data_IF_989116053405
#
_entry.id   IF_989116053405
#
_cell.length_a   1.000
_cell.length_b   1.000
_cell.length_c   1.000
_cell.angle_alpha   90.00
_cell.angle_beta   90.00
_cell.angle_gamma   90.00
#
_symmetry.space_group_name_H-M   'P 1'
#
loop_
_entity.id
_entity.type
_entity.pdbx_description
1 polymer ?
#
# COMPACT_ATOMS: atom_id res chain seq x y z
N UNK A 1 -15.14 2.50 -2.65
CA UNK A 1 -15.27 1.20 -3.24
C UNK A 1 -16.05 0.16 -3.28
N UNK A 2 -16.45 -0.25 -3.62
CA UNK A 2 -18.01 -1.07 -3.75
C UNK A 2 -17.65 -2.67 -4.04
N UNK A 3 -16.38 -2.83 -4.72
CA UNK A 3 -16.28 -4.05 -5.62
C UNK A 3 -15.87 -5.21 -4.58
N UNK A 4 -16.52 -6.45 -4.93
CA UNK A 4 -16.62 -7.66 -3.95
C UNK A 4 -15.27 -8.10 -3.83
N UNK A 5 -14.79 -8.54 -5.07
CA UNK A 5 -13.40 -8.86 -5.32
C UNK A 5 -12.13 -8.19 -4.45
N UNK A 6 -12.51 -6.56 -4.37
CA UNK A 6 -11.48 -5.95 -3.56
C UNK A 6 -11.73 -6.26 -1.86
N UNK A 7 -13.21 -6.15 -1.68
CA UNK A 7 -13.53 -5.78 -0.09
C UNK A 7 -13.34 -7.20 0.57
N UNK A 8 -13.59 -8.35 0.15
CA UNK A 8 -13.54 -9.69 0.45
C UNK A 8 -12.08 -10.55 0.83
N UNK A 9 -11.02 -10.67 0.13
CA UNK A 9 -10.20 -10.70 0.54
C UNK A 9 -9.63 -9.24 1.61
N UNK A 10 -10.26 -8.40 1.82
CA UNK A 10 -9.66 -7.19 2.82
C UNK A 10 -10.60 -7.55 4.28
N UNK A 11 -11.50 -8.12 4.07
CA UNK A 11 -12.27 -8.92 5.32
C UNK A 11 -11.52 -9.73 5.65
N UNK A 12 -11.42 -10.66 4.96
CA UNK A 12 -10.65 -12.07 5.47
C UNK A 12 -9.57 -11.53 5.87
N UNK A 13 -8.32 -10.92 5.79
CA UNK A 13 -7.36 -10.65 6.23
C UNK A 13 -7.13 -9.43 7.40
N UNK A 14 -8.28 -8.52 7.55
CA UNK A 14 -8.14 -7.86 8.78
C UNK A 14 -9.33 -8.35 9.79
N UNK A 15 -10.40 -9.55 9.36
CA UNK A 15 -11.30 -10.06 9.95
C UNK A 15 -12.19 -8.57 10.84
N UNK A 16 -12.40 -7.95 9.99
CA UNK A 16 -13.61 -6.71 10.41
C UNK A 16 -14.24 -6.41 9.19
N UNK A 17 -14.93 -5.38 9.66
CA UNK A 17 -15.86 -4.31 8.06
C UNK A 17 -14.62 -3.84 8.26
N UNK A 18 -14.64 -2.91 6.70
CA UNK A 18 -13.60 -1.73 6.23
C UNK A 18 -13.95 -1.11 5.71
N UNK A 19 -13.31 0.17 5.43
CA UNK A 19 -13.96 0.93 5.14
C UNK A 19 -12.30 1.68 3.96
N UNK A 20 -12.73 2.70 3.23
CA UNK A 20 -11.65 3.36 2.28
C UNK A 20 -10.69 4.59 2.77
N UNK A 21 -9.77 4.24 3.30
CA UNK A 21 -9.16 5.62 4.32
C UNK A 21 -8.21 5.96 3.17
N UNK A 22 -7.37 5.50 2.07
CA UNK A 22 -7.48 6.17 0.67
C UNK A 22 -7.30 5.59 -0.49
N UNK A 23 -7.30 6.66 -1.02
CA UNK A 23 -7.28 6.11 -2.77
C UNK A 23 -6.24 6.93 -3.44
N UNK A 24 -5.33 6.35 -4.45
CA UNK A 24 -4.23 6.88 -4.70
C UNK A 24 -4.45 6.53 -5.97
N UNK A 25 -3.63 7.11 -7.40
CA UNK A 25 -3.10 6.45 -8.61
C UNK A 25 -1.79 7.00 -8.97
N UNK A 26 -1.00 6.17 -8.69
CA UNK A 26 0.41 6.30 -8.96
C UNK A 26 0.96 5.82 -10.54
N UNK A 27 1.03 7.26 -10.85
CA UNK A 27 1.25 7.04 -12.44
C UNK A 27 3.15 7.36 -12.81
N UNK A 28 3.65 6.75 -13.41
CA UNK A 28 5.07 6.48 -13.71
C UNK A 28 5.27 6.53 -14.96
N UNK A 29 5.25 7.90 -15.45
CA UNK A 29 5.49 8.01 -16.71
C UNK A 29 7.19 7.54 -17.42
N UNK A 30 6.70 6.84 -18.90
CA UNK A 30 7.77 6.61 -19.15
C UNK A 30 9.41 7.28 -19.45
N UNK A 31 10.31 6.92 -19.25
CA UNK A 31 11.58 8.27 -19.31
C UNK A 31 11.44 8.70 -18.59
N UNK A 32 11.09 9.28 -17.69
CA UNK A 32 10.83 10.75 -16.72
C UNK A 32 10.14 10.45 -15.41
N UNK A 33 9.89 9.24 -14.96
CA UNK A 33 9.54 8.81 -13.55
C UNK A 33 10.30 8.91 -12.79
N UNK A 34 10.10 9.04 -11.72
CA UNK A 34 11.24 9.67 -10.47
C UNK A 34 10.60 8.22 -9.50
N UNK A 35 11.72 8.01 -8.89
CA UNK A 35 11.87 6.91 -7.85
C UNK A 35 11.03 7.27 -6.00
N UNK A 36 10.25 6.35 -5.84
CA UNK A 36 9.66 6.42 -4.42
C UNK A 36 10.84 5.48 -3.19
N UNK A 37 11.44 6.60 -2.77
CA UNK A 37 12.33 6.20 -1.54
C UNK A 37 11.88 4.95 -0.84
N UNK A 38 12.33 4.17 0.27
CA UNK A 38 12.12 2.70 0.75
C UNK A 38 11.33 3.40 2.01
N UNK A 39 9.80 3.14 2.38
CA UNK A 39 9.22 3.57 3.69
C UNK A 39 8.35 2.63 3.90
N UNK A 40 8.19 2.65 5.00
CA UNK A 40 6.29 1.86 5.38
C UNK A 40 5.56 2.90 5.52
N UNK A 41 4.69 2.91 4.85
CA UNK A 41 3.61 4.26 5.17
C UNK A 41 2.28 3.97 6.55
N UNK A 42 2.41 2.97 6.94
CA UNK A 42 2.01 2.94 8.85
C UNK A 42 2.61 4.31 9.68
N UNK A 43 3.91 4.27 9.24
CA UNK A 43 4.44 5.62 10.13
C UNK A 43 4.05 6.63 10.29
N UNK A 44 3.69 7.09 8.64
CA UNK A 44 2.92 8.00 8.08
C UNK A 44 1.88 8.49 9.00
N UNK A 45 0.81 7.73 8.87
CA UNK A 45 -0.39 7.70 8.76
C UNK A 45 -0.39 7.34 10.73
N UNK A 46 0.23 6.75 10.83
CA UNK A 46 -0.14 6.99 12.62
C UNK A 46 0.52 8.13 12.95
N UNK A 47 1.92 8.81 12.47
CA UNK A 47 2.48 10.00 13.00
C UNK A 47 1.32 11.23 12.80
N UNK A 48 1.26 11.62 11.55
CA UNK A 48 0.36 12.42 10.64
C UNK A 48 -1.18 12.49 11.02
N UNK A 49 -1.93 11.31 11.02
CA UNK A 49 -3.25 11.22 10.53
C UNK A 49 -4.02 10.24 12.05
N UNK A 50 -2.84 9.87 12.12
CA UNK A 50 -3.67 9.15 14.18
C UNK A 50 -3.99 8.04 13.93
N UNK A 51 -4.23 6.77 13.08
CA UNK A 51 -3.89 6.12 12.93
C UNK A 51 -3.52 5.02 14.10
N UNK A 52 -4.15 4.67 14.84
CA UNK A 52 -3.77 3.67 16.08
C UNK A 52 -2.74 2.34 16.19
N UNK A 53 -3.45 1.80 15.40
CA UNK A 53 -2.80 0.43 15.00
C UNK A 53 -2.63 -0.18 13.76
N UNK A 54 -1.63 -0.85 13.41
CA UNK A 54 -1.75 -1.22 11.49
C UNK A 54 -2.65 -1.89 11.34
N UNK A 55 -3.90 -2.16 11.21
CA UNK A 55 -4.98 -2.48 10.96
C UNK A 55 -5.45 -1.66 9.65
N UNK A 56 -5.12 -2.29 8.60
CA UNK A 56 -4.78 -1.01 7.18
C UNK A 56 -4.49 -2.36 6.25
N UNK A 57 -5.36 -2.28 5.03
CA UNK A 57 -4.43 -3.17 4.29
C UNK A 57 -4.23 -2.48 2.78
N UNK A 58 -3.30 -2.43 2.20
CA UNK A 58 -3.52 -2.14 0.77
C UNK A 58 -3.45 -2.79 -0.34
N UNK A 59 -4.23 -2.54 -1.27
CA UNK A 59 -4.32 -3.27 -2.70
C UNK A 59 -3.98 -2.02 -3.96
N UNK A 60 -2.88 -2.99 -4.55
CA UNK A 60 -2.89 -2.41 -5.70
C UNK A 60 -3.43 -2.88 -6.97
N UNK A 61 -4.04 -2.46 -7.87
CA UNK A 61 -4.81 -2.61 -9.32
C UNK A 61 -3.39 -2.61 -10.17
N UNK A 62 -2.98 -3.00 -10.94
CA UNK A 62 -2.15 -2.64 -12.03
C UNK A 62 -2.82 -1.98 -13.21
N UNK A 63 -2.97 -0.95 -13.49
CA UNK A 63 -3.77 -0.12 -14.78
C UNK A 63 -2.69 -0.08 -16.28
N UNK A 64 -1.37 -0.64 -15.87
CA UNK A 64 -0.57 -0.79 -17.20
C UNK A 64 0.24 -2.54 -16.66
N UNK A 65 0.92 -2.88 -17.87
CA UNK A 65 1.50 -4.16 -17.70
C UNK A 65 2.94 -3.81 -16.61
N UNK A 66 2.95 -4.28 -15.89
CA UNK A 66 4.15 -4.51 -14.74
C UNK A 66 5.79 -5.43 -15.21
N UNK A 67 6.94 -4.94 -15.54
CA UNK A 67 7.95 -5.82 -15.20
C UNK A 67 8.96 -5.45 -15.10
N UNK A 68 10.22 -5.62 -14.99
CA UNK A 68 11.35 -5.38 -14.14
C UNK A 68 12.19 -3.80 -14.93
N UNK A 69 11.69 -3.63 -15.92
CA UNK A 69 12.05 -2.49 -16.80
C UNK A 69 11.52 -1.04 -16.26
N UNK A 70 10.31 -0.98 -15.99
CA UNK A 70 8.86 0.25 -15.51
C UNK A 70 8.98 0.62 -14.60
N UNK A 71 10.21 0.06 -13.61
CA UNK A 71 10.06 0.51 -12.26
C UNK A 71 9.09 -0.01 -11.26
N UNK A 72 9.01 -1.67 -11.51
CA UNK A 72 7.82 -2.06 -9.72
C UNK A 72 7.83 -1.82 -8.94
N UNK A 73 6.90 -2.23 -8.06
CA UNK A 73 7.06 -2.18 -7.01
C UNK A 73 7.82 -3.01 -5.88
N UNK A 74 8.81 -3.01 -5.22
CA UNK A 74 9.35 -4.09 -4.63
C UNK A 74 9.50 -4.05 -2.90
N UNK A 75 9.37 -5.02 -2.98
CA UNK A 75 8.82 -5.28 -1.26
C UNK A 75 10.25 -5.87 -0.78
N UNK A 76 10.75 -5.83 0.60
CA UNK A 76 11.20 -6.47 1.28
C UNK A 76 10.63 -7.80 1.76
N UNK A 77 10.39 -9.09 1.76
CA UNK A 77 9.80 -9.81 2.04
C UNK A 77 9.77 -9.98 3.63
N UNK A 78 8.81 -10.23 4.12
CA UNK A 78 8.80 -10.66 5.82
C UNK A 78 9.52 -9.28 7.15
N UNK A 79 9.56 -7.73 6.13
CA UNK A 79 9.59 -6.77 6.79
C UNK A 79 8.60 -6.31 7.79
N UNK A 80 7.41 -6.21 7.59
CA UNK A 80 6.11 -6.03 8.24
C UNK A 80 5.94 -6.62 9.74
N UNK A 81 6.98 -7.99 9.50
CA UNK A 81 7.03 -8.57 11.30
C UNK A 81 7.81 -7.82 12.10
N UNK A 82 8.33 -6.80 11.93
CA UNK A 82 9.34 -5.82 12.88
C UNK A 82 8.75 -4.98 13.06
N UNK A 83 7.69 -4.31 12.92
CA UNK A 83 6.79 -3.46 13.23
C UNK A 83 6.86 -2.27 12.50
N UNK A 84 6.52 -1.26 13.09
CA UNK A 84 6.67 0.12 13.06
C UNK A 84 8.26 0.08 13.33
N UNK A 85 9.11 0.69 12.21
CA UNK A 85 10.91 1.43 12.68
C UNK A 85 10.28 2.79 12.84
N UNK A 86 10.86 3.11 13.23
CA UNK A 86 11.99 4.49 13.35
C UNK A 86 12.42 5.07 12.06
N UNK A 87 12.07 5.71 11.39
CA UNK A 87 12.94 6.54 10.54
C UNK A 87 13.26 8.40 11.21
#
# INVERSE_FOLDING_TARGET
MREPRLLEPAHQLLGSQVYLYQFKINLKAAFGGDVWPWHQDFIYWHKEDGIPLPKVIRLAILLDDLNEFNGPMIFIPGSHQQGMLDV
#
